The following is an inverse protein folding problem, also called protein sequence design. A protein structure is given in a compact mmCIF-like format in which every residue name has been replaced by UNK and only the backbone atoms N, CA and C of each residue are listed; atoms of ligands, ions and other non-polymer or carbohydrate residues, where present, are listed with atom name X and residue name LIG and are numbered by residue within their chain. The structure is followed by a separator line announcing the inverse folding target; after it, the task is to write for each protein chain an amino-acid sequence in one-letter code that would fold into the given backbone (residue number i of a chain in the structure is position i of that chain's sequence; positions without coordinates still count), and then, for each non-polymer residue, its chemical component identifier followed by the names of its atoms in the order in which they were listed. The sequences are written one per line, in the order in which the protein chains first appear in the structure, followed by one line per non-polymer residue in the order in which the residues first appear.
data_IF_838661707238
#
_entry.id   IF_838661707238
#
_cell.length_a   1.000
_cell.length_b   1.000
_cell.length_c   1.000
_cell.angle_alpha   90.00
_cell.angle_beta   90.00
_cell.angle_gamma   90.00
#
_symmetry.space_group_name_H-M   'P 1'
#
loop_
_entity.id
_entity.type
_entity.pdbx_description
1 polymer ?
#
# COMPACT_ATOMS: atom_id res chain seq x y z
N UNK A 1 81.66 19.02 49.41
CA UNK A 1 80.91 19.97 50.31
C UNK A 1 79.34 20.21 48.75
N UNK A 2 78.65 19.77 49.49
CA UNK A 2 77.45 19.52 50.54
C UNK A 2 76.18 19.28 50.02
N UNK A 3 75.59 17.70 50.63
CA UNK A 3 74.48 17.41 50.44
C UNK A 3 73.21 18.65 50.42
N UNK A 4 71.94 18.13 49.67
CA UNK A 4 70.84 18.87 50.01
C UNK A 4 69.49 18.09 49.67
N UNK A 5 68.90 17.38 50.50
CA UNK A 5 67.61 16.56 49.85
C UNK A 5 66.86 18.09 50.07
N UNK A 6 65.72 17.77 49.22
CA UNK A 6 64.72 18.58 49.25
C UNK A 6 63.22 17.69 49.15
N UNK A 7 62.63 17.54 49.94
CA UNK A 7 61.34 16.97 50.12
C UNK A 7 60.29 17.11 49.19
N UNK A 8 59.42 16.87 48.66
CA UNK A 8 58.16 17.21 47.59
C UNK A 8 56.94 16.27 47.94
N UNK A 9 56.03 17.16 47.65
CA UNK A 9 54.86 16.66 48.51
C UNK A 9 53.80 15.76 47.55
N UNK A 10 52.97 15.25 48.04
CA UNK A 10 52.19 13.93 47.35
C UNK A 10 51.43 14.78 46.62
N UNK A 11 50.23 13.63 45.23
CA UNK A 11 50.29 14.25 44.38
C UNK A 11 48.75 14.86 44.28
N UNK A 12 48.09 15.78 43.79
CA UNK A 12 46.84 16.01 43.79
C UNK A 12 46.08 14.85 43.32
N UNK A 13 44.47 14.62 43.89
CA UNK A 13 43.88 14.10 42.87
C UNK A 13 43.10 14.23 42.06
N UNK A 14 42.82 12.96 41.48
CA UNK A 14 42.06 13.88 39.61
C UNK A 14 40.81 13.93 39.71
N UNK A 15 41.05 15.00 38.51
CA UNK A 15 39.86 16.02 38.80
C UNK A 15 38.72 15.32 37.86
N UNK A 16 37.83 15.27 38.13
CA UNK A 16 36.33 14.89 37.12
C UNK A 16 36.25 14.90 35.92
N UNK A 17 35.75 14.24 35.00
CA UNK A 17 35.56 14.93 33.73
C UNK A 17 34.40 15.68 33.61
N UNK A 18 34.57 16.83 32.00
CA UNK A 18 33.84 17.82 32.43
C UNK A 18 32.36 16.70 31.57
N UNK A 19 31.32 17.84 32.55
CA UNK A 19 29.89 17.51 31.06
C UNK A 19 29.92 17.41 29.80
N UNK A 20 29.17 16.63 28.89
CA UNK A 20 29.12 16.36 27.81
C UNK A 20 28.51 17.60 27.36
N UNK A 21 28.79 17.98 25.85
CA UNK A 21 28.47 19.31 25.36
C UNK A 21 26.71 18.92 24.96
N UNK A 22 25.86 19.79 25.17
CA UNK A 22 24.43 19.57 24.52
C UNK A 22 24.61 19.39 22.52
N UNK A 23 23.44 18.35 22.14
CA UNK A 23 23.52 17.99 20.94
C UNK A 23 23.31 19.28 20.23
N UNK A 24 23.70 18.91 18.63
CA UNK A 24 23.98 20.02 17.68
C UNK A 24 21.85 20.73 17.56
N UNK A 25 21.43 21.94 17.32
CA UNK A 25 20.14 21.74 16.80
C UNK A 25 20.20 21.13 15.27
N UNK A 26 18.85 21.44 14.72
CA UNK A 26 18.49 20.07 13.60
C UNK A 26 19.15 21.32 12.56
N UNK A 27 19.29 20.98 11.02
CA UNK A 27 19.40 21.93 10.28
C UNK A 27 18.42 22.27 9.67
N UNK A 28 17.97 23.50 9.36
CA UNK A 28 17.20 24.24 8.69
C UNK A 28 16.98 23.40 7.20
N UNK A 29 15.78 23.55 7.08
CA UNK A 29 15.02 22.62 5.89
C UNK A 29 15.15 24.16 4.63
N UNK A 30 15.65 23.33 3.55
CA UNK A 30 15.59 24.66 2.08
C UNK A 30 13.97 24.92 1.90
N UNK A 31 14.05 26.48 1.78
CA UNK A 31 12.93 27.01 1.20
C UNK A 31 13.12 27.43 0.09
N UNK A 32 12.21 26.30 -0.45
CA UNK A 32 12.21 26.49 -2.19
C UNK A 32 11.23 27.45 -2.43
N UNK A 33 11.96 28.66 -2.75
CA UNK A 33 11.53 29.96 -3.72
C UNK A 33 11.83 30.04 -4.78
N UNK A 34 11.37 29.34 -6.15
CA UNK A 34 11.69 29.44 -7.21
C UNK A 34 10.45 29.67 -7.77
N UNK A 35 9.32 30.83 -8.54
CA UNK A 35 8.04 31.63 -8.82
C UNK A 35 8.05 30.99 -10.31
N UNK A 36 7.17 29.35 -10.40
CA UNK A 36 6.62 29.71 -11.36
C UNK A 36 4.85 29.44 -11.20
N UNK A 37 3.96 29.95 -11.33
CA UNK A 37 2.87 29.78 -10.69
C UNK A 37 1.58 29.63 -11.52
N UNK A 38 2.23 28.32 -11.79
CA UNK A 38 1.16 27.17 -12.59
C UNK A 38 1.32 25.72 -12.45
N UNK A 39 0.57 24.62 -12.14
CA UNK A 39 0.15 23.68 -12.50
C UNK A 39 1.10 22.38 -11.05
N UNK A 40 0.81 22.94 -10.05
CA UNK A 40 1.17 21.83 -8.66
C UNK A 40 0.26 21.84 -7.64
N UNK A 41 -0.32 22.96 -7.22
CA UNK A 41 -0.85 23.10 -5.95
C UNK A 41 -2.72 22.66 -6.47
N UNK A 42 -2.65 23.14 -7.95
CA UNK A 42 -4.34 23.38 -8.76
C UNK A 42 -4.60 22.14 -9.26
N UNK A 43 -3.84 21.22 -9.06
CA UNK A 43 -4.13 19.88 -9.46
C UNK A 43 -4.77 18.93 -8.43
N UNK A 44 -4.64 19.26 -7.30
CA UNK A 44 -4.82 19.08 -5.29
C UNK A 44 -6.28 19.14 -5.56
N UNK A 45 -6.97 20.01 -6.37
CA UNK A 45 -8.53 21.04 -5.92
C UNK A 45 -9.58 20.32 -7.17
N UNK A 46 -9.20 20.06 -8.28
CA UNK A 46 -9.69 19.69 -9.63
C UNK A 46 -10.02 18.46 -9.46
N UNK A 47 -11.48 17.93 -9.85
CA UNK A 47 -12.11 16.34 -9.97
C UNK A 47 -10.83 16.03 -10.76
N UNK A 48 -10.83 14.94 -10.29
CA UNK A 48 -10.02 13.29 -11.30
C UNK A 48 -11.34 13.22 -12.61
N UNK A 49 -10.85 13.43 -13.63
CA UNK A 49 -11.37 12.81 -14.76
C UNK A 49 -11.52 11.59 -15.09
N UNK A 50 -12.93 11.01 -15.22
CA UNK A 50 -12.80 9.45 -15.74
C UNK A 50 -11.38 9.18 -16.85
N UNK A 51 -11.12 8.51 -16.05
CA UNK A 51 -10.08 7.81 -17.33
C UNK A 51 -10.80 7.07 -18.69
N UNK A 52 -10.01 7.81 -19.81
CA UNK A 52 -9.83 7.45 -21.14
C UNK A 52 -9.45 6.14 -21.20
N UNK A 53 -9.77 4.98 -21.91
CA UNK A 53 -9.18 3.69 -21.84
C UNK A 53 -8.61 3.42 -23.38
N UNK A 54 -7.75 4.54 -24.10
CA UNK A 54 -7.27 4.21 -25.13
C UNK A 54 -6.05 3.87 -25.02
N UNK A 55 -5.38 2.89 -25.81
CA UNK A 55 -3.81 2.82 -25.82
C UNK A 55 -3.24 3.49 -26.62
N UNK A 56 -2.27 4.40 -26.27
CA UNK A 56 -1.45 5.37 -27.05
C UNK A 56 -0.76 4.42 -28.08
N UNK A 57 -0.79 5.40 -28.96
CA UNK A 57 0.22 4.04 -30.77
C UNK A 57 1.86 5.28 -29.88
N UNK A 58 2.81 4.57 -30.25
CA UNK A 58 4.47 4.37 -30.28
C UNK A 58 4.28 5.46 -31.09
N UNK A 59 5.41 6.67 -30.48
CA UNK A 59 6.04 7.23 -31.41
C UNK A 59 6.55 6.47 -32.70
N UNK A 60 7.17 5.59 -32.59
CA UNK A 60 8.32 4.66 -34.21
C UNK A 60 7.17 4.31 -34.85
N UNK A 61 5.80 4.33 -34.15
CA UNK A 61 4.05 3.60 -35.33
C UNK A 61 4.22 4.92 -36.01
N UNK A 62 4.70 6.12 -35.64
CA UNK A 62 3.52 6.96 -36.49
C UNK A 62 4.77 7.89 -37.32
N UNK A 63 6.00 8.44 -36.48
CA UNK A 63 7.44 9.43 -37.31
C UNK A 63 7.82 8.52 -38.01
N UNK A 64 7.56 9.05 -39.15
CA UNK A 64 8.55 8.52 -40.63
C UNK A 64 7.55 8.26 -41.41
N UNK A 65 6.50 7.35 -41.09
CA UNK A 65 5.49 6.61 -41.79
C UNK A 65 3.97 7.67 -42.39
N UNK A 66 3.29 7.14 -43.33
CA UNK A 66 1.96 8.05 -43.81
C UNK A 66 0.91 7.51 -42.89
N UNK A 67 0.72 8.27 -41.86
CA UNK A 67 -0.32 8.55 -40.72
C UNK A 67 -1.16 9.43 -40.59
N UNK A 68 -2.45 9.85 -40.68
CA UNK A 68 -3.08 10.88 -39.90
C UNK A 68 -2.60 12.08 -38.54
N UNK A 69 -1.84 11.12 -38.17
CA UNK A 69 -0.67 11.08 -37.04
C UNK A 69 0.12 12.14 -37.48
N UNK A 70 0.96 11.95 -38.45
CA UNK A 70 2.37 12.52 -39.11
C UNK A 70 1.93 14.09 -39.53
N UNK A 71 0.97 14.58 -39.73
CA UNK A 71 0.55 16.09 -40.41
C UNK A 71 -0.23 16.73 -39.39
N UNK A 72 -0.77 16.54 -37.85
CA UNK A 72 -1.00 17.39 -37.32
C UNK A 72 -0.06 18.67 -36.88
N UNK A 73 0.10 19.51 -37.72
CA UNK A 73 0.48 20.50 -38.01
C UNK A 73 0.80 21.35 -36.04
N UNK A 74 1.97 22.26 -35.80
CA UNK A 74 1.76 22.88 -34.63
C UNK A 74 1.02 23.95 -34.40
N UNK A 75 1.03 24.38 -35.89
CA UNK A 75 0.10 25.78 -35.97
C UNK A 75 -1.49 25.43 -36.44
N UNK A 76 -2.27 24.80 -36.06
CA UNK A 76 -3.42 24.49 -36.22
C UNK A 76 -3.92 25.36 -35.05
N UNK A 77 -4.60 26.39 -35.71
CA UNK A 77 -5.57 27.37 -34.34
C UNK A 77 -5.83 26.58 -32.95
N UNK A 78 -4.99 27.48 -31.94
CA UNK A 78 -5.15 26.72 -30.65
C UNK A 78 -6.57 26.79 -30.68
N UNK A 79 -7.39 25.61 -30.43
CA UNK A 79 -8.91 25.23 -30.17
C UNK A 79 -8.74 25.65 -28.41
N UNK A 80 -9.42 26.56 -27.69
CA UNK A 80 -9.40 26.66 -26.73
C UNK A 80 -10.31 25.27 -26.08
N UNK A 81 -9.92 24.33 -25.21
CA UNK A 81 -10.49 23.75 -24.39
C UNK A 81 -10.91 23.92 -23.16
N UNK A 82 -12.38 23.89 -23.00
CA UNK A 82 -13.02 24.19 -21.72
C UNK A 82 -12.87 23.40 -20.87
N UNK A 83 -11.65 23.56 -20.08
CA UNK A 83 -11.67 22.87 -18.91
C UNK A 83 -12.90 22.88 -17.56
N UNK A 84 -13.49 23.56 -17.41
CA UNK A 84 -14.54 23.68 -16.57
C UNK A 84 -15.50 22.68 -17.03
N UNK A 85 -15.90 22.82 -17.96
CA UNK A 85 -17.14 21.95 -19.13
C UNK A 85 -16.85 20.30 -18.86
N UNK A 86 -15.60 19.95 -18.70
CA UNK A 86 -14.96 18.90 -18.44
C UNK A 86 -14.58 17.99 -17.26
N UNK A 87 -14.84 18.88 -16.55
CA UNK A 87 -14.60 18.76 -14.78
C UNK A 87 -15.93 17.93 -14.37
N UNK A 88 -17.06 19.62 -14.86
CA UNK A 88 -18.34 19.24 -14.47
C UNK A 88 -19.15 17.98 -15.12
N UNK A 89 -19.07 17.49 -16.44
CA UNK A 89 -19.33 16.51 -16.65
C UNK A 89 -18.33 15.19 -16.95
N UNK A 90 -17.50 15.37 -17.00
CA UNK A 90 -16.32 14.05 -16.66
C UNK A 90 -15.35 13.79 -15.58
N UNK A 91 -16.19 14.92 -14.42
CA UNK A 91 -15.37 14.67 -13.07
C UNK A 91 -16.21 13.15 -12.80
N UNK A 92 -14.70 12.52 -11.76
CA UNK A 92 -14.75 11.71 -10.99
C UNK A 92 -15.29 11.88 -9.16
N UNK A 93 -16.49 11.82 -9.14
CA UNK A 93 -17.35 12.01 -8.25
C UNK A 93 -16.02 11.36 -6.92
N UNK A 94 -15.13 12.07 -6.45
CA UNK A 94 -14.20 11.38 -5.26
C UNK A 94 -15.67 10.73 -4.15
N UNK A 95 -16.01 9.67 -4.19
CA UNK A 95 -16.99 9.04 -3.35
C UNK A 95 -15.52 9.40 -1.96
N UNK A 96 -15.86 10.11 -1.29
CA UNK A 96 -15.04 10.09 0.31
C UNK A 96 -14.59 8.49 0.39
N UNK A 97 -13.56 8.56 0.84
CA UNK A 97 -13.23 6.89 1.01
C UNK A 97 -13.65 7.04 1.95
N UNK A 98 -15.35 6.36 2.07
CA UNK A 98 -16.43 5.86 2.83
C UNK A 98 -15.66 4.80 3.61
N UNK A 99 -14.58 4.68 4.81
CA UNK A 99 -14.73 3.15 5.31
C UNK A 99 -14.09 1.98 4.47
N UNK A 100 -13.30 2.31 3.46
CA UNK A 100 -12.55 1.43 2.64
C UNK A 100 -11.08 1.32 3.25
N UNK A 101 -10.76 2.45 3.76
CA UNK A 101 -9.33 2.35 4.58
C UNK A 101 -9.67 2.01 6.12
N UNK A 102 -10.86 1.94 6.76
CA UNK A 102 -10.78 1.31 7.95
C UNK A 102 -11.63 0.22 7.80
N UNK A 103 -11.94 -0.50 7.36
CA UNK A 103 -12.35 -1.78 6.72
C UNK A 103 -10.72 -2.60 6.16
N UNK A 104 -9.91 -2.12 5.14
CA UNK A 104 -8.82 -2.46 5.10
C UNK A 104 -7.48 -2.64 5.84
N UNK A 105 -7.55 -1.36 6.81
CA UNK A 105 -7.10 -0.89 7.81
C UNK A 105 -7.39 -2.50 8.65
N UNK A 106 -8.54 -2.43 9.22
CA UNK A 106 -8.72 -3.65 10.38
C UNK A 106 -8.38 -4.84 9.95
N UNK A 107 -8.90 -5.47 8.11
CA UNK A 107 -8.18 -6.52 7.68
C UNK A 107 -6.72 -7.06 7.75
N UNK A 108 -6.16 -5.65 7.95
CA UNK A 108 -4.68 -5.84 7.17
C UNK A 108 -3.76 -5.43 8.95
N UNK A 109 -4.49 -4.89 10.10
CA UNK A 109 -4.09 -5.47 11.44
C UNK A 109 -4.65 -6.40 12.04
N UNK A 110 -5.53 -6.95 11.33
CA UNK A 110 -6.16 -8.80 11.91
C UNK A 110 -5.36 -9.82 11.08
N UNK A 111 -4.32 -8.97 9.64
CA UNK A 111 -3.34 -9.71 8.86
C UNK A 111 -1.92 -10.09 9.39
N UNK A 112 -1.94 -8.17 10.09
CA UNK A 112 -0.67 -8.34 10.56
C UNK A 112 -0.66 -9.13 12.28
N UNK A 113 -1.63 -9.23 12.54
CA UNK A 113 -1.27 -10.04 14.38
C UNK A 113 -1.26 -11.32 13.99
N UNK A 114 -1.47 -11.77 12.57
CA UNK A 114 -1.58 -13.34 12.50
C UNK A 114 0.30 -13.01 12.32
N UNK A 115 0.88 -14.28 12.94
CA UNK A 115 1.94 -14.91 12.68
C UNK A 115 2.28 -15.43 11.30
N UNK A 116 3.50 -15.16 10.45
CA UNK A 116 3.69 -15.34 8.99
C UNK A 116 2.71 -17.12 8.87
N UNK A 117 1.88 -17.04 8.53
CA UNK A 117 1.03 -18.30 8.22
C UNK A 117 1.29 -19.00 6.68
N UNK A 118 1.84 -19.74 6.87
CA UNK A 118 1.86 -20.71 5.63
C UNK A 118 0.89 -21.44 4.35
N UNK A 119 0.20 -21.17 3.53
CA UNK A 119 -0.68 -22.16 3.07
C UNK A 119 -0.10 -22.82 2.05
N UNK A 120 -0.28 -24.24 2.57
CA UNK A 120 0.16 -25.53 1.87
C UNK A 120 -1.06 -25.09 0.26
N UNK A 121 -2.22 -24.69 0.44
CA UNK A 121 -2.67 -24.72 -0.95
C UNK A 121 -2.58 -23.44 -1.83
N UNK A 122 -2.70 -23.77 -2.77
CA UNK A 122 -3.05 -22.49 -3.80
C UNK A 122 -4.52 -20.91 -3.30
N UNK A 123 -4.44 -19.89 -4.02
CA UNK A 123 -5.02 -18.96 -3.36
C UNK A 123 -6.61 -19.03 -3.87
N UNK A 124 -6.65 -20.01 -4.99
CA UNK A 124 -7.94 -20.22 -5.99
C UNK A 124 -8.57 -21.44 -4.68
N UNK A 125 -8.26 -22.16 -4.35
CA UNK A 125 -8.04 -23.06 -3.44
C UNK A 125 -8.85 -22.97 -2.17
N UNK A 126 -7.59 -22.21 -1.23
CA UNK A 126 -7.70 -21.61 -0.22
C UNK A 126 -8.87 -20.29 -0.18
N UNK A 127 -9.24 -19.66 -0.83
CA UNK A 127 -10.52 -19.18 -0.98
C UNK A 127 -11.89 -20.20 -0.91
N UNK A 128 -11.80 -20.77 -2.48
CA UNK A 128 -12.90 -21.33 -2.17
C UNK A 128 -13.50 -22.30 -1.26
N UNK A 129 -12.38 -22.85 -0.55
CA UNK A 129 -12.53 -23.67 0.94
C UNK A 129 -12.95 -22.09 1.94
N UNK A 130 -12.57 -21.61 1.91
CA UNK A 130 -12.61 -20.20 2.67
C UNK A 130 -14.46 -19.70 2.58
N UNK A 131 -14.39 -19.54 1.51
CA UNK A 131 -16.01 -19.10 1.41
C UNK A 131 -17.06 -20.42 1.54
N UNK A 132 -17.17 -21.85 1.32
CA UNK A 132 -17.79 -22.78 1.99
C UNK A 132 -17.57 -22.75 2.90
N UNK A 133 -17.17 -23.00 3.50
CA UNK A 133 -16.54 -22.94 5.10
C UNK A 133 -17.00 -22.10 6.42
N UNK A 134 -17.75 -20.87 5.56
CA UNK A 134 -18.10 -19.84 6.12
C UNK A 134 -19.76 -19.99 6.45
N UNK A 135 -20.83 -20.90 5.55
CA UNK A 135 -21.39 -21.22 5.39
C UNK A 135 -22.46 -22.56 6.46
N UNK A 136 -21.03 -23.44 7.22
CA UNK A 136 -20.68 -24.76 7.93
C UNK A 136 -20.48 -24.12 8.94
N UNK A 137 -21.01 -24.87 10.15
CA UNK A 137 -20.27 -25.25 11.77
C UNK A 137 -19.16 -25.41 11.65
N UNK A 138 -18.46 -24.91 12.76
CA UNK A 138 -17.44 -24.85 12.64
C UNK A 138 -16.95 -25.97 13.25
N UNK A 139 -15.63 -26.19 12.07
CA UNK A 139 -14.53 -26.93 11.40
C UNK A 139 -14.72 -28.63 12.25
N UNK A 140 -14.62 -28.05 13.93
CA UNK A 140 -14.64 -29.10 14.73
C UNK A 140 -15.89 -30.24 15.09
N UNK A 141 -16.67 -29.08 14.79
CA UNK A 141 -18.19 -30.10 14.71
C UNK A 141 -18.41 -30.82 13.50
N UNK A 142 -18.34 -30.12 11.79
CA UNK A 142 -18.58 -31.08 11.20
C UNK A 142 -17.54 -32.49 11.39
N UNK A 143 -16.13 -32.19 12.01
CA UNK A 143 -15.84 -33.64 11.88
C UNK A 143 -16.53 -34.21 12.79
N UNK A 144 -17.28 -33.90 14.09
CA UNK A 144 -17.82 -34.72 15.01
C UNK A 144 -18.68 -35.47 13.97
N UNK A 145 -19.82 -34.38 13.58
CA UNK A 145 -20.88 -34.49 13.39
C UNK A 145 -20.99 -35.90 11.56
N UNK A 146 -19.89 -36.29 11.04
CA UNK A 146 -19.10 -37.05 10.07
C UNK A 146 -18.58 -38.50 10.52
N UNK A 147 -18.24 -38.58 12.31
CA UNK A 147 -17.77 -39.70 12.80
C UNK A 147 -19.01 -40.33 13.28
N UNK A 148 -19.85 -39.28 13.87
CA UNK A 148 -21.22 -40.10 13.97
C UNK A 148 -22.03 -40.00 13.39
N UNK A 149 -22.11 -39.93 11.64
CA UNK A 149 -23.44 -40.40 10.76
C UNK A 149 -24.40 -39.53 11.15
N UNK A 150 -24.41 -38.10 11.51
CA UNK A 150 -25.41 -37.06 11.81
C UNK A 150 -25.29 -36.30 10.30
N UNK A 151 -25.52 -36.84 9.34
CA UNK A 151 -25.54 -35.82 8.19
C UNK A 151 -26.73 -35.27 8.12
N UNK A 152 -28.19 -35.38 8.82
CA UNK A 152 -29.65 -34.81 8.46
C UNK A 152 -30.00 -33.53 8.01
N UNK A 153 -28.54 -32.99 9.06
CA UNK A 153 -28.30 -31.35 9.40
C UNK A 153 -27.68 -31.18 8.40
N UNK A 154 -27.38 -31.83 8.02
CA UNK A 154 -26.29 -30.64 6.36
C UNK A 154 -27.58 -30.68 5.36
N UNK A 155 -27.96 -31.72 4.51
CA UNK A 155 -28.83 -31.76 3.74
C UNK A 155 -27.48 -32.47 2.56
N UNK A 156 -27.81 -33.14 1.54
CA UNK A 156 -27.73 -33.86 0.43
C UNK A 156 -26.68 -32.92 -0.32
N UNK A 157 -27.10 -31.62 -0.64
CA UNK A 157 -26.25 -31.01 -1.61
C UNK A 157 -24.91 -29.99 -1.00
N UNK A 158 -25.52 -29.70 0.67
CA UNK A 158 -24.15 -29.41 1.21
C UNK A 158 -23.46 -30.47 1.37
N UNK A 159 -23.28 -31.54 2.15
CA UNK A 159 -22.46 -33.17 1.52
C UNK A 159 -21.79 -33.21 0.39
N UNK A 160 -22.81 -32.63 -0.64
CA UNK A 160 -21.98 -33.58 -2.00
C UNK A 160 -21.35 -32.14 -2.37
N UNK A 161 -21.62 -30.67 -1.98
CA UNK A 161 -20.25 -29.75 -1.61
C UNK A 161 -19.00 -30.06 -1.25
N UNK A 162 -19.26 -30.41 0.01
CA UNK A 162 -17.95 -30.32 1.09
C UNK A 162 -17.33 -31.73 0.38
N UNK A 163 -17.87 -32.87 -0.02
CA UNK A 163 -17.20 -33.92 -0.84
C UNK A 163 -16.32 -33.50 -1.70
N UNK A 164 -16.38 -32.52 -2.97
CA UNK A 164 -15.55 -31.48 -3.57
C UNK A 164 -14.82 -30.73 -2.78
N UNK A 165 -14.72 -30.68 -1.59
CA UNK A 165 -13.50 -29.96 -1.02
C UNK A 165 -12.70 -31.00 -0.13
N UNK A 166 -12.22 -32.29 -0.46
CA UNK A 166 -11.57 -33.26 0.14
C UNK A 166 -10.32 -33.12 -0.57
N UNK A 167 -9.80 -33.81 0.22
CA UNK A 167 -7.84 -33.68 -0.31
C UNK A 167 -8.05 -34.45 -1.41
N UNK A 168 -6.94 -33.90 -2.70
CA UNK A 168 -6.99 -34.89 -3.61
C UNK A 168 -5.55 -35.96 -3.08
N UNK A 169 -5.98 -36.67 -3.85
CA UNK A 169 -4.58 -38.04 -3.98
C UNK A 169 -3.75 -37.81 -4.64
N UNK A 170 -2.93 -37.03 -3.75
CA UNK A 170 -0.86 -36.77 -4.06
C UNK A 170 -0.74 -38.39 -4.14
#
# INVERSE_FOLDING_TARGET
MESRAALVAPPPPPLAPPPPPPPPPPPPTPSSSSSSPLSRADSARRSRLRKLNWERIPKEKVEGRKSVWSGAAPDEEEFPIDLHSLDELFGQKDSKPQDRTSTLRRRSALLRCRSPQISLLDSKRSMNIGIFLRQFKPAKEIVEDIRQGAGGRYGAEKLTELCKLLPDNE
#
